data_IF_597967707829
#
_entry.id   IF_597967707829
#
_cell.length_a   1.000
_cell.length_b   1.000
_cell.length_c   1.000
_cell.angle_alpha   90.00
_cell.angle_beta   90.00
_cell.angle_gamma   90.00
#
_symmetry.space_group_name_H-M   'P 1'
#
loop_
_entity.id
_entity.type
_entity.pdbx_description
1 polymer ?
#
# COMPACT_ATOMS: atom_id res chain seq x y z
N UNK A 1 -22.94 -14.84 -1.94
CA UNK A 1 -21.84 -16.05 -0.77
C UNK A 1 -22.60 -14.54 0.76
N UNK A 2 -22.28 -15.26 1.93
CA UNK A 2 -22.76 -14.83 2.92
C UNK A 2 -21.88 -13.38 3.38
N UNK A 3 -22.72 -12.53 3.95
CA UNK A 3 -21.82 -11.02 4.11
C UNK A 3 -20.35 -11.43 4.99
N UNK A 4 -20.59 -12.36 6.15
CA UNK A 4 -19.39 -12.82 7.15
C UNK A 4 -18.42 -13.75 6.32
N UNK A 5 -18.76 -14.09 5.37
CA UNK A 5 -17.63 -14.74 4.10
C UNK A 5 -16.99 -14.27 3.30
N UNK A 6 -17.65 -12.59 2.77
CA UNK A 6 -17.42 -11.82 2.24
C UNK A 6 -16.34 -10.39 3.16
N UNK A 7 -16.67 -10.33 4.58
CA UNK A 7 -15.95 -9.40 5.26
C UNK A 7 -14.58 -10.47 5.93
N UNK A 8 -14.56 -11.86 5.74
CA UNK A 8 -13.26 -12.80 6.16
C UNK A 8 -11.96 -12.66 4.85
N UNK A 9 -12.91 -12.71 3.54
CA UNK A 9 -11.75 -12.56 2.21
C UNK A 9 -11.10 -10.79 3.06
N UNK A 10 -12.06 -9.72 2.61
CA UNK A 10 -11.37 -8.65 2.88
C UNK A 10 -10.21 -8.62 3.95
N UNK A 11 -10.48 -9.28 5.21
CA UNK A 11 -9.82 -9.03 6.06
C UNK A 11 -8.50 -9.89 5.89
N UNK A 12 -8.65 -11.01 5.15
CA UNK A 12 -7.14 -12.01 4.61
C UNK A 12 -6.57 -10.88 4.25
N UNK A 13 -7.05 -10.10 2.83
CA UNK A 13 -6.15 -9.29 1.69
C UNK A 13 -5.67 -7.84 2.89
N UNK A 14 -6.21 -7.26 4.09
CA UNK A 14 -5.59 -6.42 5.09
C UNK A 14 -4.74 -7.12 5.52
N UNK A 15 -4.56 -8.08 6.21
CA UNK A 15 -3.41 -9.06 6.93
C UNK A 15 -2.42 -9.01 6.12
N UNK A 16 -2.68 -9.71 4.54
CA UNK A 16 -1.41 -10.08 3.77
C UNK A 16 -0.89 -8.67 3.10
N UNK A 17 -1.51 -7.46 2.99
CA UNK A 17 -1.21 -5.98 2.73
C UNK A 17 -0.38 -5.43 4.26
N UNK A 18 -0.74 -5.91 5.65
CA UNK A 18 0.23 -5.53 6.27
C UNK A 18 1.17 -6.42 6.57
N UNK A 19 1.66 -7.59 6.15
CA UNK A 19 2.72 -8.35 6.21
C UNK A 19 3.42 -8.37 5.37
N UNK A 20 3.33 -7.72 3.74
CA UNK A 20 4.05 -7.30 3.19
C UNK A 20 4.95 -5.68 3.29
N UNK A 21 4.21 -5.09 3.90
CA UNK A 21 4.95 -3.78 4.31
C UNK A 21 5.85 -4.37 6.24
N UNK A 22 5.34 -4.88 6.49
CA UNK A 22 6.35 -5.68 7.87
C UNK A 22 7.65 -6.76 7.15
N UNK A 23 7.32 -7.11 6.44
CA UNK A 23 8.39 -8.07 5.56
C UNK A 23 9.40 -6.56 4.67
N UNK A 24 9.34 -5.44 4.03
CA UNK A 24 9.96 -4.76 3.15
C UNK A 24 10.60 -3.85 4.39
N UNK A 25 9.96 -3.26 5.23
CA UNK A 25 10.79 -2.73 6.60
C UNK A 25 11.27 -3.66 7.15
N UNK A 26 11.35 -4.92 7.06
CA UNK A 26 12.60 -5.70 7.72
C UNK A 26 13.84 -6.21 7.01
N UNK A 27 13.67 -5.83 5.53
CA UNK A 27 14.42 -5.88 4.52
C UNK A 27 14.99 -4.81 4.50
N UNK A 28 14.54 -3.43 4.34
CA UNK A 28 15.64 -2.58 4.64
C UNK A 28 16.34 -2.27 5.93
N UNK A 29 16.35 -3.30 7.10
CA UNK A 29 16.60 -3.01 8.13
C UNK A 29 18.15 -4.24 8.15
N UNK A 30 17.79 -4.59 7.12
CA UNK A 30 18.58 -6.04 7.10
C UNK A 30 19.73 -5.95 5.94
N UNK A 31 18.97 -4.82 4.86
CA UNK A 31 19.73 -4.56 4.05
C UNK A 31 20.66 -3.50 4.41
N UNK A 32 20.51 -2.42 5.84
CA UNK A 32 21.36 -1.69 6.06
C UNK A 32 22.70 -1.85 7.65
N UNK A 33 22.25 -2.93 7.96
CA UNK A 33 22.78 -4.18 8.68
C UNK A 33 23.88 -4.83 7.95
N UNK A 34 23.75 -5.09 6.97
CA UNK A 34 24.59 -5.58 5.94
C UNK A 34 25.38 -4.76 5.24
N UNK A 35 25.16 -3.09 5.85
CA UNK A 35 25.96 -2.65 5.29
C UNK A 35 25.56 -1.24 4.17
N UNK A 36 24.50 -1.50 3.22
CA UNK A 36 23.91 -0.24 2.71
C UNK A 36 23.50 0.92 3.04
N UNK A 37 23.88 2.14 2.75
CA UNK A 37 23.58 3.12 3.49
C UNK A 37 22.29 3.25 2.90
N UNK A 38 21.93 4.93 3.64
CA UNK A 38 20.31 5.44 3.45
C UNK A 38 20.43 5.98 2.10
N UNK A 39 21.19 6.46 1.37
CA UNK A 39 21.42 6.88 0.11
C UNK A 39 21.20 5.72 -0.81
N UNK A 40 22.17 4.79 -0.77
CA UNK A 40 21.95 3.56 -1.76
C UNK A 40 19.97 2.63 -1.37
N UNK A 41 19.33 3.06 -0.23
CA UNK A 41 18.55 2.61 -0.26
C UNK A 41 17.57 3.50 -0.72
N UNK A 42 17.58 4.68 -1.15
CA UNK A 42 16.49 5.88 -1.55
C UNK A 42 16.95 5.74 -3.36
N UNK A 43 17.87 5.32 -3.88
CA UNK A 43 18.55 4.93 -5.02
C UNK A 43 17.80 4.21 -5.76
N UNK A 44 17.78 2.98 -4.79
CA UNK A 44 16.87 1.78 -4.98
C UNK A 44 15.35 1.89 -4.80
N UNK A 45 15.02 2.77 -4.16
CA UNK A 45 13.30 3.10 -4.05
C UNK A 45 12.63 4.15 -5.50
N UNK A 46 13.82 4.92 -5.28
CA UNK A 46 13.45 6.06 -6.57
C UNK A 46 13.71 5.00 -8.33
N UNK A 47 14.21 4.13 -8.21
CA UNK A 47 14.33 3.39 -9.50
C UNK A 47 12.91 1.94 -9.43
N UNK A 48 12.55 1.79 -7.91
CA UNK A 48 11.34 1.06 -8.31
C UNK A 48 10.12 1.86 -7.85
N UNK A 49 10.63 2.79 -7.57
CA UNK A 49 9.25 3.99 -7.24
C UNK A 49 8.77 4.57 -9.23
N UNK A 50 9.77 4.64 -9.68
CA UNK A 50 9.50 5.33 -11.23
C UNK A 50 9.17 4.25 -12.96
N UNK A 51 8.57 3.08 -12.12
CA UNK A 51 8.01 2.03 -13.46
C UNK A 51 6.42 1.98 -13.45
N UNK A 52 6.14 1.08 -14.18
CA UNK A 52 4.68 0.59 -14.90
C UNK A 52 4.36 0.46 -13.18
N UNK A 53 4.63 0.53 -12.16
CA UNK A 53 3.75 0.12 -10.91
C UNK A 53 3.90 1.81 -9.88
N UNK A 54 4.03 2.90 -10.84
CA UNK A 54 4.48 3.99 -9.71
C UNK A 54 3.17 4.26 -8.54
N UNK A 55 1.76 4.26 -9.11
CA UNK A 55 1.10 4.21 -7.74
C UNK A 55 1.16 3.33 -6.54
N UNK A 56 1.18 2.17 -6.56
CA UNK A 56 1.27 0.66 -5.90
C UNK A 56 2.90 1.32 -5.38
N UNK A 57 3.73 1.45 -6.18
CA UNK A 57 5.11 1.96 -6.09
C UNK A 57 5.53 3.07 -4.69
N UNK A 58 4.14 4.01 -4.81
CA UNK A 58 4.74 4.77 -3.52
C UNK A 58 4.80 4.97 -2.38
N UNK A 59 3.54 4.17 -1.64
CA UNK A 59 3.39 4.12 -0.49
C UNK A 59 4.55 2.95 0.03
N UNK A 60 4.87 2.09 -0.63
CA UNK A 60 6.22 1.12 -0.46
C UNK A 60 7.55 2.02 -0.27
N UNK A 61 7.46 2.73 -1.21
CA UNK A 61 8.60 3.52 -1.31
C UNK A 61 8.91 4.66 0.23
N UNK A 62 7.54 5.27 0.69
CA UNK A 62 7.40 5.83 2.30
C UNK A 62 7.84 4.99 3.11
N UNK A 63 6.97 3.21 2.86
CA UNK A 63 7.73 2.62 4.06
C UNK A 63 9.39 2.45 4.07
N UNK A 64 10.00 2.49 2.82
CA UNK A 64 11.47 2.26 2.89
C UNK A 64 12.15 2.59 3.02
N UNK A 65 11.82 4.07 2.75
CA UNK A 65 12.29 5.42 3.36
C UNK A 65 12.06 5.69 4.57
N UNK A 66 11.16 5.68 5.18
CA UNK A 66 10.77 6.10 6.43
C UNK A 66 11.81 5.05 7.15
N UNK A 67 11.78 3.76 6.92
CA UNK A 67 12.53 2.53 8.14
C UNK A 67 14.06 3.16 7.99
N UNK A 68 14.60 3.60 6.52
CA UNK A 68 15.98 3.79 6.58
C UNK A 68 16.31 5.21 7.40
N UNK A 69 15.43 6.53 7.47
CA UNK A 69 15.23 7.43 8.21
C UNK A 69 15.77 6.72 9.98
N UNK A 70 14.67 5.83 9.76
CA UNK A 70 14.30 5.52 11.49
C UNK A 70 15.61 4.63 12.00
N UNK A 71 16.04 4.13 11.35
CA UNK A 71 17.49 3.28 11.41
C UNK A 71 18.64 3.91 11.70
N UNK A 72 19.07 5.22 10.82
CA UNK A 72 20.17 6.27 11.07
C UNK A 72 19.90 6.42 12.13
N UNK A 73 18.84 7.47 12.20
CA UNK A 73 18.43 8.33 13.75
C UNK A 73 18.83 7.03 15.12
N UNK A 74 18.65 5.85 15.10
CA UNK A 74 18.80 4.98 15.67
C UNK A 74 20.53 4.46 15.78
N UNK A 75 21.28 4.54 15.09
CA UNK A 75 22.05 3.53 14.81
C UNK A 75 23.55 4.85 14.08
N UNK A 76 23.21 6.29 14.28
CA UNK A 76 23.89 6.91 13.49
C UNK A 76 24.15 6.76 11.92
N UNK A 77 24.77 7.55 11.37
CA UNK A 77 25.47 7.73 9.82
C UNK A 77 26.06 6.43 10.09
N UNK A 78 25.85 5.52 9.20
CA UNK A 78 26.46 3.88 8.87
C UNK A 78 27.29 4.53 7.77
N UNK A 79 28.69 4.14 8.37
CA UNK A 79 29.61 4.29 7.50
C UNK A 79 29.43 3.36 6.19
N UNK A 80 29.57 3.42 5.16
CA UNK A 80 29.64 2.32 3.93
C UNK A 80 30.85 1.34 4.42
N UNK A 81 30.53 -0.21 5.09
CA UNK A 81 31.14 -1.05 5.17
C UNK A 81 32.19 -1.57 3.42
N UNK A 82 33.31 -1.87 3.36
CA UNK A 82 33.84 -2.31 2.53
C UNK A 82 32.89 -3.51 2.00
N UNK A 83 31.88 -3.33 1.82
CA UNK A 83 31.14 -4.97 0.57
C UNK A 83 31.95 -4.75 -0.40
N UNK A 84 32.00 -6.15 -0.93
CA UNK A 84 32.32 -6.43 -1.81
C UNK A 84 31.03 -6.08 -3.29
N UNK A 85 31.02 -5.92 -4.74
CA UNK A 85 30.33 -5.73 -5.26
C UNK A 85 28.93 -7.00 -5.54
N UNK A 86 29.71 -7.91 -5.17
CA UNK A 86 28.56 -9.48 -5.45
C UNK A 86 27.93 -10.08 -4.26
N UNK A 87 28.23 -8.99 -3.26
CA UNK A 87 27.17 -9.09 -1.61
C UNK A 87 26.59 -7.90 -1.72
N UNK A 88 27.29 -6.66 -2.09
CA UNK A 88 26.18 -5.72 -2.65
C UNK A 88 24.75 -5.93 -3.58
N UNK A 89 25.30 -6.51 -5.01
CA UNK A 89 23.87 -6.78 -6.04
C UNK A 89 23.08 -7.58 -5.36
N UNK A 90 23.22 -8.83 -4.48
CA UNK A 90 22.57 -9.71 -3.89
C UNK A 90 21.64 -9.43 -2.58
N UNK A 91 22.39 -8.62 -1.71
CA UNK A 91 21.71 -7.28 -0.84
C UNK A 91 20.58 -6.58 -2.01
N UNK A 92 21.01 -5.80 -2.17
CA UNK A 92 19.94 -5.12 -3.51
C UNK A 92 18.43 -5.87 -3.96
N UNK A 93 19.41 -6.86 -5.03
CA UNK A 93 17.82 -7.87 -5.23
C UNK A 93 16.91 -8.22 -4.23
N UNK A 94 17.47 -8.64 -2.91
CA UNK A 94 16.64 -9.00 -2.01
C UNK A 94 15.72 -7.98 -1.58
N UNK A 95 16.17 -6.89 -1.66
CA UNK A 95 15.25 -5.80 -1.44
C UNK A 95 14.36 -5.38 -2.16
N UNK A 96 15.02 -5.32 -3.48
CA UNK A 96 13.88 -5.05 -5.00
C UNK A 96 12.64 -5.74 -4.54
N UNK A 97 13.43 -7.55 -4.60
CA UNK A 97 11.83 -8.28 -4.18
C UNK A 97 10.96 -8.32 -3.36
N UNK A 98 11.48 -7.46 -2.33
CA UNK A 98 11.27 -7.58 -0.95
C UNK A 98 10.02 -6.26 -1.30
N UNK A 99 9.93 -5.25 -2.06
CA UNK A 99 9.50 -3.98 -2.78
C UNK A 99 8.16 -4.52 -3.86
N UNK A 100 8.61 -5.15 -4.28
CA UNK A 100 7.94 -5.87 -5.24
C UNK A 100 6.62 -6.37 -4.88
N UNK A 101 6.93 -7.38 -3.72
CA UNK A 101 6.03 -7.99 -2.78
C UNK A 101 5.22 -7.16 -2.26
N UNK A 102 5.17 -5.86 -1.49
CA UNK A 102 4.68 -5.14 -1.17
C UNK A 102 3.72 -4.26 -1.98
N UNK A 103 4.28 -4.20 -3.29
CA UNK A 103 3.49 -3.29 -4.53
C UNK A 103 1.85 -4.23 -4.64
N UNK A 104 2.44 -5.82 -4.77
CA UNK A 104 1.49 -6.49 -5.12
C UNK A 104 0.53 -6.92 -3.99
N UNK A 105 1.37 -7.30 -2.85
CA UNK A 105 -0.01 -7.04 -1.71
C UNK A 105 -0.98 -5.95 -1.33
N UNK A 106 -0.80 -4.83 -1.93
CA UNK A 106 -1.44 -3.23 -2.18
C UNK A 106 -2.18 -3.53 -3.27
N UNK A 107 -2.10 -3.98 -4.51
CA UNK A 107 -2.57 -4.11 -5.68
C UNK A 107 -3.85 -5.42 -5.42
N UNK A 108 -3.16 -6.37 -4.72
CA UNK A 108 -4.36 -7.00 -4.52
C UNK A 108 -5.61 -6.62 -3.32
N UNK A 109 -5.04 -5.92 -2.47
CA UNK A 109 -5.96 -4.96 -1.72
C UNK A 109 -7.06 -4.27 -1.98
N UNK A 110 -6.44 -3.65 -2.98
CA UNK A 110 -7.33 -2.57 -3.81
C UNK A 110 -8.27 -3.41 -4.55
N UNK A 111 -8.17 -4.49 -4.96
CA UNK A 111 -8.91 -5.67 -5.96
C UNK A 111 -9.64 -5.84 -5.20
N UNK A 112 -9.33 -6.63 -3.59
CA UNK A 112 -10.00 -7.23 -2.93
C UNK A 112 -11.70 -6.69 -2.54
N UNK A 113 -11.12 -4.81 -1.88
CA UNK A 113 -12.05 -3.93 -1.55
C UNK A 113 -12.99 -3.91 -2.81
N UNK A 114 -12.76 -3.57 -4.18
CA UNK A 114 -13.94 -3.31 -5.24
C UNK A 114 -14.69 -4.78 -5.35
N UNK A 115 -13.83 -5.69 -5.51
CA UNK A 115 -15.00 -7.22 -5.25
C UNK A 115 -15.86 -6.77 -4.28
N UNK A 116 -15.56 -6.82 -2.95
CA UNK A 116 -16.38 -6.55 -2.05
C UNK A 116 -17.50 -5.64 -1.92
N UNK A 117 -17.50 -4.27 -2.07
CA UNK A 117 -18.10 -2.82 -2.70
C UNK A 117 -19.38 -3.87 -3.67
N UNK A 118 -18.70 -4.44 -5.04
CA UNK A 118 -19.34 -5.17 -6.10
C UNK A 118 -20.52 -6.65 -5.25
N UNK A 119 -19.62 -6.98 -4.21
CA UNK A 119 -20.33 -8.00 -3.92
C UNK A 119 -21.47 -7.49 -3.00
N UNK A 120 -21.48 -6.17 -2.27
CA UNK A 120 -22.99 -5.74 -1.72
C UNK A 120 -22.38 -5.11 -0.01
N UNK A 121 -20.81 -5.26 -0.04
CA UNK A 121 -20.65 -4.08 1.67
C UNK A 121 -20.54 -3.08 1.19
N UNK A 122 -20.91 -2.53 2.39
CA UNK A 122 -21.24 -0.88 2.21
C UNK A 122 -20.07 -0.47 2.15
N UNK A 123 -19.53 0.54 2.02
CA UNK A 123 -18.50 1.65 2.17
C UNK A 123 -17.94 1.68 3.96
N UNK A 124 -18.61 1.68 4.75
CA UNK A 124 -18.85 2.23 6.09
C UNK A 124 -18.61 0.89 6.37
N UNK A 125 -18.83 -0.19 6.23
CA UNK A 125 -18.48 -1.62 6.51
C UNK A 125 -16.86 -1.98 5.89
N UNK A 126 -16.94 -1.38 4.55
CA UNK A 126 -15.18 -1.60 4.52
C UNK A 126 -13.96 -0.96 5.34
N UNK A 127 -14.74 0.74 5.67
CA UNK A 127 -13.58 1.60 6.46
C UNK A 127 -14.15 1.11 7.94
N UNK A 128 -15.00 0.07 8.61
CA UNK A 128 -15.21 -0.29 9.55
C UNK A 128 -13.91 -1.68 9.80
N UNK A 129 -14.23 -2.16 9.06
CA UNK A 129 -13.03 -3.42 8.86
C UNK A 129 -11.46 -2.99 9.00
N UNK A 130 -11.07 -1.48 8.18
CA UNK A 130 -10.07 -0.89 7.88
C UNK A 130 -9.74 -0.49 9.37
N UNK A 131 -10.46 -0.04 10.34
CA UNK A 131 -9.95 0.42 11.55
C UNK A 131 -10.03 0.09 12.23
N UNK A 132 -10.69 -1.71 12.51
CA UNK A 132 -10.89 -2.60 13.51
C UNK A 132 -9.19 -3.48 13.43
N UNK A 133 -8.72 -3.92 12.01
CA UNK A 133 -7.18 -3.74 11.98
C UNK A 133 -6.38 -3.04 12.20
N UNK A 134 -6.50 -1.64 11.63
CA UNK A 134 -5.27 -0.45 12.31
C UNK A 134 -5.21 -0.48 13.71
N UNK A 135 -6.47 -0.61 14.51
CA UNK A 135 -6.16 -0.71 15.86
C UNK A 135 -6.15 -2.13 16.48
N UNK A 136 -5.96 -3.16 16.01
CA UNK A 136 -5.11 -4.40 15.95
C UNK A 136 -3.78 -4.55 15.82
N UNK A 137 -2.73 -4.09 14.98
CA UNK A 137 -1.74 -4.22 14.53
C UNK A 137 -1.09 -2.90 14.94
N UNK A 138 -1.30 -2.21 15.99
CA UNK A 138 -0.35 -0.93 16.70
C UNK A 138 0.10 0.08 15.97
N UNK A 139 0.11 1.49 16.42
CA UNK A 139 0.12 2.59 16.10
C UNK A 139 1.47 2.69 15.06
N UNK A 140 2.54 1.78 15.05
CA UNK A 140 3.46 2.01 14.41
C UNK A 140 3.16 1.07 12.77
N UNK A 141 2.64 0.28 12.65
CA UNK A 141 2.29 -1.00 11.66
C UNK A 141 1.36 -0.56 10.46
N UNK A 142 -0.11 0.53 10.17
CA UNK A 142 -0.91 0.05 9.93
C UNK A 142 -1.72 1.01 8.83
N UNK A 143 -1.26 2.41 8.89
CA UNK A 143 -1.76 4.03 8.47
C UNK A 143 -2.28 3.27 6.61
N UNK A 144 -0.66 2.73 6.01
CA UNK A 144 -0.73 2.99 4.87
C UNK A 144 -1.86 1.83 3.91
N UNK A 145 -2.08 0.89 4.49
CA UNK A 145 -3.26 -0.33 4.22
C UNK A 145 -5.12 0.60 4.18
N UNK A 146 -4.84 1.09 5.44
CA UNK A 146 -6.12 2.44 5.56
C UNK A 146 -6.33 3.27 4.33
N UNK A 147 -5.05 3.68 4.24
CA UNK A 147 -4.76 4.85 2.91
C UNK A 147 -5.60 4.30 2.16
N UNK A 148 -4.94 2.89 1.43
CA UNK A 148 -5.19 2.39 0.07
C UNK A 148 -6.89 2.52 -0.07
N UNK A 149 -7.70 1.70 1.36
CA UNK A 149 -8.83 1.47 1.57
C UNK A 149 -9.52 2.59 1.25
N UNK A 150 -9.72 3.71 2.18
CA UNK A 150 -10.00 5.18 1.91
C UNK A 150 -9.86 5.29 0.29
N UNK A 151 -8.68 5.49 0.13
CA UNK A 151 -8.13 5.94 -1.74
C UNK A 151 -8.89 5.42 -2.68
N UNK A 152 -9.45 3.57 -2.45
CA UNK A 152 -9.83 2.72 -3.25
C UNK A 152 -11.66 2.95 -3.20
N UNK A 153 -11.84 3.17 -1.99
CA UNK A 153 -13.35 3.37 -1.50
C UNK A 153 -13.74 5.01 -2.44
N UNK A 154 -13.19 6.27 -2.06
CA UNK A 154 -13.66 7.14 -2.81
C UNK A 154 -13.43 7.23 -4.64
N UNK A 155 -12.38 6.67 -4.84
CA UNK A 155 -12.18 5.83 -6.55
C UNK A 155 -13.53 5.13 -7.08
N UNK A 156 -14.11 4.56 -6.02
CA UNK A 156 -15.20 3.64 -6.36
C UNK A 156 -16.58 4.64 -6.78
N UNK A 157 -16.69 5.60 -5.47
CA UNK A 157 -17.76 6.18 -5.69
C UNK A 157 -17.50 7.18 -6.49
N UNK A 158 -16.74 7.70 -6.79
CA UNK A 158 -16.53 8.68 -8.57
C UNK A 158 -16.84 7.77 -9.36
N UNK A 159 -16.52 6.69 -9.71
CA UNK A 159 -16.77 5.73 -10.58
C UNK A 159 -18.27 5.48 -10.66
N UNK A 160 -19.25 5.59 -9.65
CA UNK A 160 -20.43 4.88 -9.78
C UNK A 160 -21.22 6.42 -9.94
N UNK A 161 -20.67 7.58 -9.60
CA UNK A 161 -21.78 8.71 -9.49
C UNK A 161 -21.14 9.04 -11.33
N UNK A 162 -20.14 8.82 -12.05
CA UNK A 162 -19.79 9.29 -13.43
C UNK A 162 -20.50 8.25 -14.43
N UNK A 163 -21.28 7.22 -13.99
CA UNK A 163 -22.09 6.62 -14.71
C UNK A 163 -23.02 7.13 -15.39
N UNK A 164 -23.81 7.04 -16.32
CA UNK A 164 -24.84 8.05 -17.72
C UNK A 164 -26.36 8.23 -16.79
N UNK A 165 -26.59 7.36 -15.49
CA UNK A 165 -27.70 7.80 -15.36
C UNK A 165 -27.84 9.44 -14.91
N UNK A 166 -26.67 9.83 -13.74
CA UNK A 166 -26.62 11.27 -13.43
C UNK A 166 -27.40 12.28 -14.36
N UNK A 167 -26.28 12.15 -15.68
CA UNK A 167 -26.81 13.23 -17.23
C UNK A 167 -28.19 12.93 -17.65
N UNK A 168 -28.78 11.67 -17.51
CA UNK A 168 -30.24 12.02 -17.81
C UNK A 168 -31.57 12.56 -16.66
N UNK A 169 -31.20 12.35 -15.27
CA UNK A 169 -31.40 13.56 -14.32
C UNK A 169 -31.33 14.80 -14.68
N UNK A 170 -30.25 15.04 -14.42
CA UNK A 170 -29.72 16.69 -14.98
C UNK A 170 -30.57 17.05 -16.00
N UNK A 171 -30.91 16.37 -17.01
CA UNK A 171 -31.95 17.04 -18.32
C UNK A 171 -33.44 16.98 -18.44
N UNK A 172 -33.36 16.28 -17.35
CA UNK A 172 -35.09 15.94 -16.68
C UNK A 172 -35.96 17.36 -15.89
N UNK A 173 -34.67 18.03 -15.36
CA UNK A 173 -34.50 18.89 -14.47
C UNK A 173 -34.51 20.22 -15.49
N UNK A 174 -34.20 19.92 -16.23
CA UNK A 174 -33.92 21.73 -17.40
C UNK A 174 -34.76 21.81 -18.12
N UNK A 175 -35.88 20.70 -17.79
CA UNK A 175 -37.09 20.75 -19.12
C UNK A 175 -38.54 20.89 -18.33
N UNK A 176 -38.48 20.89 -17.04
CA UNK A 176 -40.09 20.97 -16.11
C UNK A 176 -40.05 22.64 -16.19
N UNK A 177 -38.81 23.12 -16.10
CA UNK A 177 -38.33 24.90 -15.93
C UNK A 177 -38.94 25.92 -17.16
N UNK A 178 -39.69 25.33 -18.18
CA UNK A 178 -39.89 26.17 -19.22
C UNK A 178 -41.58 26.08 -19.39
#
# INVERSE_FOLDING_TARGET
>A
MKNNEIKNRLTECFKKCAAGRHQLRRCVVNAMNAGLTKENILSIVNKMATGVMYDEASLCAIVAIGQALRYEEKHGKTKSLLITERNRDTIENKLKDCFKKCGLARRQLRKCIVNTLDLGLTKEEVLALSDDIVGGFGKDGVSLCAIVAVNQVLEYEDSLRTKPLDILKERDIERDDT
#
